data_IF_986101586106
#
_entry.id   IF_986101586106
#
_cell.length_a   1.000
_cell.length_b   1.000
_cell.length_c   1.000
_cell.angle_alpha   90.00
_cell.angle_beta   90.00
_cell.angle_gamma   90.00
#
_symmetry.space_group_name_H-M   'P 1'
#
loop_
_entity.id
_entity.type
_entity.pdbx_description
1 polymer ?
#
# COMPACT_ATOMS: atom_id res chain seq x y z
N UNK A 1 54.78 -26.85 12.56
CA UNK A 1 55.50 -26.58 11.86
C UNK A 1 55.92 -25.55 11.21
N UNK A 2 56.35 -23.93 11.83
CA UNK A 2 56.90 -23.21 11.04
C UNK A 2 56.41 -22.48 10.41
N UNK A 3 56.52 -20.73 10.34
CA UNK A 3 57.13 -19.83 11.33
C UNK A 3 57.10 -18.94 10.02
N UNK A 4 57.40 -16.90 10.74
CA UNK A 4 57.98 -15.93 10.28
C UNK A 4 57.11 -15.32 8.90
N UNK A 5 56.38 -14.44 9.18
CA UNK A 5 57.16 -12.46 9.64
C UNK A 5 57.54 -12.09 8.22
N UNK A 6 56.78 -11.34 8.07
CA UNK A 6 57.42 -9.74 7.72
C UNK A 6 56.38 -8.86 6.63
N UNK A 7 55.82 -7.53 7.08
CA UNK A 7 56.97 -6.34 6.99
C UNK A 7 56.80 -5.37 5.85
N UNK A 8 56.90 -4.60 6.24
CA UNK A 8 56.84 -2.76 5.67
C UNK A 8 55.64 -2.36 4.72
N UNK A 9 55.60 -1.06 4.64
CA UNK A 9 56.65 0.10 5.07
C UNK A 9 55.56 1.25 5.09
N UNK A 10 55.60 2.21 6.30
CA UNK A 10 55.14 3.34 6.58
C UNK A 10 55.39 4.36 5.17
N UNK A 11 54.79 5.32 5.15
CA UNK A 11 54.84 6.59 5.29
C UNK A 11 55.09 7.65 4.10
N UNK A 12 55.22 9.38 4.35
CA UNK A 12 54.62 10.28 4.91
C UNK A 12 55.03 11.73 4.13
N UNK A 13 54.03 12.47 4.38
CA UNK A 13 54.24 13.58 3.69
C UNK A 13 53.68 14.84 4.58
N UNK A 14 54.41 15.59 5.24
CA UNK A 14 54.63 16.45 6.36
C UNK A 14 54.07 17.53 6.09
N UNK A 15 53.31 18.74 7.09
CA UNK A 15 53.75 20.00 7.55
C UNK A 15 54.79 20.22 7.74
N UNK A 16 55.36 21.28 7.52
CA UNK A 16 56.91 22.40 7.82
C UNK A 16 56.44 23.89 7.67
N UNK A 17 56.35 24.09 9.31
CA UNK A 17 56.76 25.61 9.33
C UNK A 17 57.90 25.90 10.23
N UNK A 18 58.13 26.83 9.84
CA UNK A 18 59.37 28.25 11.22
C UNK A 18 60.02 26.99 11.35
N UNK A 19 61.50 27.98 10.90
CA UNK A 19 62.60 28.31 11.98
C UNK A 19 63.62 29.18 11.19
N UNK A 20 63.99 30.47 11.77
CA UNK A 20 65.40 31.20 12.03
C UNK A 20 66.33 31.19 11.18
N UNK A 21 66.70 32.75 11.53
CA UNK A 21 68.23 33.08 11.15
C UNK A 21 68.89 32.68 11.78
N UNK A 22 70.10 33.17 11.43
CA UNK A 22 70.86 34.69 11.08
C UNK A 22 72.20 34.38 10.53
N UNK A 23 72.39 35.43 9.58
CA UNK A 23 73.97 35.90 9.02
C UNK A 23 74.37 37.08 8.23
N UNK A 24 74.45 38.05 8.47
CA UNK A 24 75.42 38.76 7.63
C UNK A 24 74.81 40.13 7.03
N UNK A 25 75.97 40.88 7.78
CA UNK A 25 76.08 42.49 7.85
C UNK A 25 76.36 43.04 6.38
N UNK A 26 75.31 44.42 5.75
CA UNK A 26 75.57 45.00 4.68
C UNK A 26 75.24 46.31 4.45
N UNK A 27 75.52 47.46 5.03
CA UNK A 27 75.41 49.14 5.28
C UNK A 27 75.54 49.36 4.05
N UNK A 28 74.43 50.16 3.60
CA UNK A 28 73.75 50.99 2.04
C UNK A 28 72.86 51.77 2.07
N UNK A 29 72.86 53.23 2.23
CA UNK A 29 72.62 54.90 2.25
C UNK A 29 71.33 54.75 0.96
N UNK A 30 70.04 55.23 2.10
CA UNK A 30 69.42 56.73 1.54
C UNK A 30 68.95 56.40 -0.23
N UNK A 31 67.17 56.56 -0.33
CA UNK A 31 66.84 57.41 -1.10
C UNK A 31 65.42 57.09 -0.42
N UNK A 32 64.35 57.79 -0.31
CA UNK A 32 63.43 58.19 0.36
C UNK A 32 62.48 58.20 -1.34
N UNK A 33 61.95 57.45 -1.55
CA UNK A 33 60.85 57.37 -2.74
C UNK A 33 59.05 57.63 -1.64
N UNK A 34 58.63 58.67 -2.39
CA UNK A 34 57.18 58.64 -1.58
C UNK A 34 56.73 57.94 -1.85
N UNK A 35 55.58 57.50 -1.24
CA UNK A 35 54.78 56.23 -0.96
C UNK A 35 53.71 56.51 -2.24
N UNK A 36 53.75 56.28 -3.46
CA UNK A 36 52.77 56.29 -4.36
C UNK A 36 51.50 55.74 -3.52
N UNK A 37 50.34 56.65 -3.73
CA UNK A 37 49.12 56.86 -2.92
C UNK A 37 48.37 55.12 -3.65
N UNK A 38 47.85 54.52 -3.06
CA UNK A 38 47.18 53.17 -2.90
C UNK A 38 45.92 53.24 -4.39
N UNK A 39 45.67 54.17 -4.74
CA UNK A 39 45.37 54.30 -6.13
C UNK A 39 46.27 54.30 -7.38
N UNK A 40 47.06 55.28 -7.10
CA UNK A 40 48.36 55.01 -8.46
C UNK A 40 49.41 53.37 -8.48
N UNK A 41 49.46 52.86 -7.25
CA UNK A 41 50.05 51.57 -7.65
C UNK A 41 48.72 50.15 -8.18
N UNK A 42 47.23 51.06 -7.80
CA UNK A 42 46.33 50.07 -8.55
C UNK A 42 46.36 50.28 -10.11
N UNK A 43 46.88 51.50 -10.21
CA UNK A 43 46.46 52.10 -11.83
C UNK A 43 47.92 51.60 -12.46
N UNK A 44 49.01 51.27 -11.50
CA UNK A 44 50.06 50.88 -12.42
C UNK A 44 50.28 49.88 -12.68
N UNK A 45 49.98 49.05 -11.56
CA UNK A 45 49.55 47.31 -11.53
C UNK A 45 48.51 46.93 -12.86
N UNK A 46 47.86 47.55 -12.61
CA UNK A 46 46.37 47.26 -13.48
C UNK A 46 46.76 47.49 -15.70
N UNK A 47 47.76 48.55 -15.21
CA UNK A 47 48.27 48.71 -16.55
C UNK A 47 49.16 47.88 -17.08
N UNK A 48 49.73 47.60 -16.54
CA UNK A 48 51.26 46.50 -16.63
C UNK A 48 50.69 44.95 -16.95
N UNK A 49 49.55 44.62 -16.31
CA UNK A 49 48.99 43.31 -15.99
C UNK A 49 47.54 43.57 -17.09
N UNK A 50 47.61 44.50 -18.03
CA UNK A 50 45.85 44.90 -19.06
C UNK A 50 45.71 43.61 -19.32
N UNK A 51 46.68 42.88 -19.83
CA UNK A 51 46.48 41.38 -20.91
C UNK A 51 45.77 40.73 -19.97
N UNK A 52 46.73 40.06 -19.20
CA UNK A 52 46.62 38.94 -18.05
C UNK A 52 45.31 39.64 -17.01
N UNK A 53 44.89 40.34 -16.79
CA UNK A 53 43.60 40.69 -16.06
C UNK A 53 41.95 40.62 -16.95
N UNK A 54 42.57 41.09 -18.43
CA UNK A 54 41.78 40.67 -19.35
C UNK A 54 41.77 39.16 -19.55
N UNK A 55 42.56 38.55 -19.72
CA UNK A 55 42.13 37.06 -20.00
C UNK A 55 41.61 36.18 -18.74
N UNK A 56 41.89 36.69 -17.24
CA UNK A 56 41.64 36.10 -16.25
C UNK A 56 40.30 36.72 -16.21
N UNK A 57 39.36 37.59 -16.40
CA UNK A 57 38.03 38.20 -16.88
C UNK A 57 37.19 37.24 -17.87
N UNK A 58 37.73 37.38 -18.58
CA UNK A 58 37.19 36.40 -19.79
C UNK A 58 36.68 34.81 -19.80
N UNK A 59 38.14 34.25 -18.79
CA UNK A 59 38.07 32.81 -18.56
C UNK A 59 37.04 32.92 -17.20
N UNK A 60 36.78 33.63 -16.31
CA UNK A 60 35.70 34.00 -15.06
C UNK A 60 34.02 34.37 -16.13
N UNK A 61 34.47 34.77 -17.13
CA UNK A 61 32.69 35.33 -18.15
C UNK A 61 32.35 33.99 -18.61
N UNK A 62 33.27 32.99 -18.96
CA UNK A 62 33.20 31.55 -19.57
C UNK A 62 32.59 30.33 -19.06
N UNK A 63 33.35 30.52 -17.50
CA UNK A 63 33.04 29.91 -16.40
C UNK A 63 31.43 30.11 -15.61
N UNK A 64 30.74 31.53 -15.91
CA UNK A 64 29.91 31.25 -15.73
C UNK A 64 28.59 31.17 -16.59
N UNK A 65 29.28 31.39 -17.54
CA UNK A 65 28.56 31.41 -18.96
C UNK A 65 28.22 29.33 -18.41
N UNK A 66 29.43 28.82 -18.84
CA UNK A 66 29.27 27.45 -18.23
C UNK A 66 28.17 26.77 -17.12
N UNK A 67 28.39 27.50 -16.20
CA UNK A 67 27.87 27.06 -15.38
C UNK A 67 25.86 27.49 -15.06
N UNK A 68 25.93 28.52 -15.92
CA UNK A 68 24.65 29.18 -16.18
C UNK A 68 23.85 27.63 -17.54
N UNK A 69 24.77 27.75 -18.26
CA UNK A 69 23.97 26.32 -19.29
C UNK A 69 23.87 24.97 -18.97
N UNK A 70 24.67 24.49 -17.60
CA UNK A 70 24.43 23.54 -17.31
C UNK A 70 23.75 23.25 -16.06
N UNK A 71 23.56 24.51 -15.03
CA UNK A 71 22.26 24.63 -13.86
C UNK A 71 20.67 25.00 -14.98
N UNK A 72 20.66 25.56 -15.88
CA UNK A 72 19.87 25.78 -16.80
C UNK A 72 19.30 24.14 -17.31
N UNK A 73 19.87 23.33 -17.87
CA UNK A 73 20.25 21.91 -18.86
C UNK A 73 19.49 20.96 -17.68
N UNK A 74 19.95 21.16 -16.33
CA UNK A 74 19.67 21.31 -15.21
C UNK A 74 18.75 21.02 -13.92
N UNK A 75 17.90 21.99 -14.13
CA UNK A 75 16.58 22.84 -13.99
C UNK A 75 15.65 22.11 -15.28
N UNK A 76 16.04 22.16 -16.83
CA UNK A 76 14.81 21.85 -17.82
C UNK A 76 14.96 20.29 -17.73
N UNK A 77 15.76 19.22 -17.68
CA UNK A 77 16.10 18.28 -17.09
C UNK A 77 15.09 17.42 -15.85
N UNK A 78 14.88 18.22 -15.28
CA UNK A 78 14.16 18.35 -13.77
C UNK A 78 12.91 18.37 -14.18
N UNK A 79 12.75 19.36 -14.87
CA UNK A 79 11.30 19.60 -14.96
C UNK A 79 10.53 18.40 -15.65
N UNK A 80 10.86 17.62 -16.16
CA UNK A 80 10.77 16.60 -16.69
C UNK A 80 10.31 15.23 -15.46
N UNK A 81 10.77 15.32 -14.31
CA UNK A 81 10.66 14.50 -13.29
C UNK A 81 9.67 14.90 -12.03
N UNK A 82 8.89 15.39 -12.63
CA UNK A 82 7.63 15.50 -11.60
C UNK A 82 6.82 14.54 -12.30
N UNK A 83 7.03 13.43 -12.53
CA UNK A 83 6.44 12.17 -12.61
C UNK A 83 5.73 11.47 -11.35
N UNK A 84 4.45 12.26 -11.38
CA UNK A 84 3.72 12.20 -9.89
C UNK A 84 3.54 10.79 -9.96
N UNK A 85 4.36 9.76 -8.84
CA UNK A 85 3.91 8.30 -8.82
C UNK A 85 2.27 8.26 -9.00
N UNK A 86 1.72 8.01 -9.82
CA UNK A 86 0.30 7.27 -10.19
C UNK A 86 0.75 6.25 -9.21
N UNK A 87 -0.08 6.16 -8.64
CA UNK A 87 -0.30 4.49 -7.15
C UNK A 87 -1.37 3.65 -8.36
N UNK A 88 -0.87 2.95 -8.43
CA UNK A 88 -1.29 2.16 -9.26
C UNK A 88 -2.80 1.59 -8.69
N UNK A 89 -4.04 1.46 -8.90
CA UNK A 89 -5.18 1.21 -8.34
C UNK A 89 -4.77 0.07 -7.76
N UNK A 90 -4.85 0.08 -6.47
CA UNK A 90 -4.59 -1.22 -5.72
C UNK A 90 -6.21 -2.27 -5.45
N UNK A 91 -5.35 -3.00 -6.36
CA UNK A 91 -5.83 -4.61 -7.12
C UNK A 91 -6.98 -4.69 -5.84
N UNK A 92 -9.00 -5.28 -6.48
CA UNK A 92 -9.50 -5.50 -5.14
C UNK A 92 -10.47 -6.66 -6.11
N UNK A 93 -10.67 -7.59 -5.04
CA UNK A 93 -11.15 -9.01 -5.91
C UNK A 93 -11.78 -9.51 -4.82
N UNK A 94 -13.15 -10.11 -5.11
CA UNK A 94 -13.73 -11.23 -4.02
C UNK A 94 -12.93 -12.36 -4.95
N UNK A 95 -12.76 -13.61 -4.20
CA UNK A 95 -12.22 -14.57 -5.28
C UNK A 95 -12.86 -15.82 -4.14
N UNK A 96 -13.09 -17.10 -4.68
CA UNK A 96 -12.80 -18.39 -4.37
C UNK A 96 -11.46 -18.69 -3.33
N UNK A 97 -11.85 -19.86 -2.74
CA UNK A 97 -10.50 -20.50 -1.87
C UNK A 97 -9.53 -20.44 -2.65
N UNK A 98 -8.28 -20.61 -1.87
CA UNK A 98 -6.59 -20.34 -2.64
C UNK A 98 -6.72 -19.34 -4.07
N UNK A 99 -7.73 -17.89 -3.54
CA UNK A 99 -7.37 -16.84 -4.29
C UNK A 99 -7.55 -16.89 -6.31
N UNK A 100 -8.17 -18.25 -6.41
CA UNK A 100 -9.44 -18.71 -7.50
C UNK A 100 -10.21 -17.70 -8.02
N UNK A 101 -10.14 -17.51 -9.34
CA UNK A 101 -11.71 -16.42 -10.00
C UNK A 101 -12.88 -16.80 -9.55
N UNK A 102 -13.52 -16.08 -9.07
CA UNK A 102 -15.11 -16.82 -9.01
C UNK A 102 -16.09 -16.12 -9.25
N UNK A 103 -17.25 -15.81 -9.72
CA UNK A 103 -18.01 -15.06 -9.88
C UNK A 103 -19.73 -15.07 -9.82
N UNK A 104 -19.72 -16.50 -8.64
CA UNK A 104 -20.55 -16.80 -7.85
C UNK A 104 -20.03 -17.71 -7.24
N UNK A 105 -21.29 -18.30 -6.22
CA UNK A 105 -20.42 -19.22 -4.87
C UNK A 105 -21.50 -20.34 -4.87
N UNK A 106 -21.59 -21.26 -5.21
CA UNK A 106 -22.08 -22.74 -5.33
C UNK A 106 -22.90 -22.73 -3.77
N UNK A 107 -24.38 -22.95 -4.12
CA UNK A 107 -24.86 -23.09 -2.37
C UNK A 107 -25.55 -24.31 -2.82
N UNK A 108 -25.02 -25.38 -3.37
CA UNK A 108 -25.70 -26.39 -3.61
C UNK A 108 -25.06 -27.41 -2.34
N UNK A 109 -25.89 -28.08 -2.20
CA UNK A 109 -25.67 -29.05 -0.40
C UNK A 109 -24.56 -30.07 -0.92
N UNK A 110 -23.36 -29.83 -0.19
CA UNK A 110 -22.44 -30.73 -0.18
C UNK A 110 -21.75 -31.08 0.72
N UNK A 111 -21.43 -32.39 1.44
CA UNK A 111 -21.20 -32.98 2.04
C UNK A 111 -19.50 -32.66 2.36
N UNK A 112 -18.92 -32.89 1.66
CA UNK A 112 -17.69 -32.83 1.31
C UNK A 112 -17.61 -31.21 2.05
N UNK A 113 -18.00 -30.12 1.62
CA UNK A 113 -17.73 -28.85 2.15
C UNK A 113 -17.79 -28.47 3.88
N UNK A 114 -18.55 -30.00 4.54
CA UNK A 114 -18.58 -29.61 5.51
C UNK A 114 -20.15 -29.03 5.71
N UNK A 115 -20.85 -29.37 4.86
CA UNK A 115 -22.28 -28.93 5.23
C UNK A 115 -23.03 -30.30 5.45
N UNK A 116 -23.98 -29.75 6.28
CA UNK A 116 -24.79 -30.37 7.52
C UNK A 116 -26.15 -31.01 7.80
N UNK A 117 -27.00 -31.78 7.61
CA UNK A 117 -28.30 -31.58 7.65
C UNK A 117 -28.87 -32.33 9.03
N UNK A 118 -30.05 -31.55 9.67
CA UNK A 118 -30.54 -32.15 10.75
C UNK A 118 -31.84 -31.77 10.81
N UNK A 119 -32.71 -32.92 10.77
CA UNK A 119 -33.88 -32.83 10.37
C UNK A 119 -34.13 -31.79 9.42
N UNK A 120 -35.01 -31.03 9.58
CA UNK A 120 -35.30 -30.19 8.32
C UNK A 120 -34.13 -29.22 8.38
N UNK A 121 -33.53 -28.75 9.17
CA UNK A 121 -32.14 -27.92 8.99
C UNK A 121 -31.47 -28.27 7.97
N UNK A 122 -31.24 -26.79 7.33
CA UNK A 122 -29.42 -27.22 6.75
C UNK A 122 -28.74 -26.58 7.22
N UNK A 123 -27.33 -26.59 6.93
CA UNK A 123 -26.52 -25.66 7.25
C UNK A 123 -25.51 -25.99 6.58
N UNK A 124 -25.02 -24.74 5.18
CA UNK A 124 -24.16 -25.05 4.36
C UNK A 124 -22.97 -24.12 4.83
N UNK A 125 -21.51 -23.95 4.63
CA UNK A 125 -20.43 -23.67 4.30
C UNK A 125 -19.67 -23.34 3.37
N UNK A 126 -19.53 -22.25 3.25
CA UNK A 126 -18.69 -21.58 1.74
C UNK A 126 -17.30 -21.19 2.21
N UNK A 127 -16.79 -21.12 1.68
CA UNK A 127 -14.87 -20.80 1.40
C UNK A 127 -15.24 -19.69 0.46
N UNK A 128 -14.25 -17.74 0.83
CA UNK A 128 -14.05 -17.23 0.04
C UNK A 128 -12.60 -16.79 0.59
N UNK A 129 -12.23 -15.51 -0.32
CA UNK A 129 -11.04 -14.56 -0.02
C UNK A 129 -11.56 -13.50 -0.62
N UNK A 130 -10.82 -12.43 0.27
CA UNK A 130 -10.67 -11.00 -0.49
C UNK A 130 -9.50 -10.89 -0.77
N UNK A 131 -8.56 -10.81 -1.56
CA UNK A 131 -7.71 -10.12 -2.13
C UNK A 131 -7.29 -8.67 -2.38
N UNK A 132 -6.64 -7.73 -1.64
CA UNK A 132 -6.27 -6.51 -2.29
C UNK A 132 -4.41 -6.17 -2.39
N UNK A 133 -4.67 -5.06 -3.19
CA UNK A 133 -2.87 -4.55 -3.29
C UNK A 133 -2.40 -3.76 -2.02
N UNK A 134 -2.57 -4.92 -0.79
CA UNK A 134 -2.07 -4.51 0.36
C UNK A 134 -2.56 -3.26 0.83
N UNK A 135 -3.82 -2.95 0.75
CA UNK A 135 -4.25 -2.18 1.36
C UNK A 135 -6.04 -2.40 2.03
N UNK A 136 -6.02 -1.67 3.28
CA UNK A 136 -7.29 -2.12 3.37
C UNK A 136 -8.51 -2.27 2.86
N UNK A 137 -9.67 -2.90 3.24
CA UNK A 137 -10.65 -3.33 2.45
C UNK A 137 -12.30 -2.99 3.53
N UNK A 138 -13.37 -2.55 3.17
CA UNK A 138 -14.73 -2.90 3.51
C UNK A 138 -14.79 -4.20 2.62
N UNK A 139 -15.62 -4.93 3.65
CA UNK A 139 -16.42 -6.21 3.27
C UNK A 139 -17.97 -5.59 3.62
N UNK A 140 -18.76 -6.27 2.53
CA UNK A 140 -19.95 -5.76 2.70
C UNK A 140 -21.06 -6.69 2.60
N UNK A 141 -21.76 -7.38 3.21
CA UNK A 141 -22.99 -8.31 3.03
C UNK A 141 -24.37 -7.94 3.21
N UNK A 142 -25.12 -7.96 2.23
CA UNK A 142 -26.26 -7.75 1.97
C UNK A 142 -27.04 -9.10 2.13
N UNK A 143 -28.38 -9.04 2.51
CA UNK A 143 -29.75 -10.29 2.26
C UNK A 143 -30.70 -9.97 2.51
N UNK A 144 -31.63 -10.23 1.08
CA UNK A 144 -33.06 -9.96 1.32
C UNK A 144 -33.66 -11.34 2.45
N UNK A 145 -35.09 -11.11 3.27
CA UNK A 145 -35.32 -11.86 4.42
C UNK A 145 -36.53 -12.64 4.42
N UNK A 146 -36.42 -12.99 2.53
CA UNK A 146 -37.69 -14.11 2.46
C UNK A 146 -38.11 -15.11 3.42
N UNK A 147 -36.60 -15.80 3.74
CA UNK A 147 -36.75 -16.71 3.94
C UNK A 147 -36.60 -17.00 5.77
N UNK A 148 -37.40 -16.51 6.63
CA UNK A 148 -37.79 -16.92 7.98
C UNK A 148 -36.72 -18.30 8.66
N UNK A 149 -36.35 -17.28 9.47
CA UNK A 149 -34.83 -18.21 10.48
C UNK A 149 -33.92 -18.40 9.91
N UNK A 150 -33.26 -17.71 8.69
CA UNK A 150 -32.00 -17.50 7.80
C UNK A 150 -31.19 -16.80 8.78
N UNK A 151 -30.31 -18.20 9.35
CA UNK A 151 -28.98 -17.95 10.15
C UNK A 151 -27.60 -17.46 9.19
N UNK A 152 -27.33 -16.36 9.06
CA UNK A 152 -25.94 -15.94 8.54
C UNK A 152 -25.21 -15.86 9.88
N UNK A 153 -23.37 -16.14 9.28
CA UNK A 153 -22.64 -16.84 10.14
C UNK A 153 -21.43 -16.04 9.28
N UNK A 154 -20.51 -15.24 9.50
CA UNK A 154 -19.33 -14.81 8.76
C UNK A 154 -18.31 -15.41 9.94
N UNK A 155 -17.27 -16.01 9.22
CA UNK A 155 -15.57 -15.81 10.16
C UNK A 155 -14.65 -15.49 9.11
N UNK A 156 -13.94 -15.25 10.48
CA UNK A 156 -12.38 -15.41 10.01
C UNK A 156 -12.00 -17.01 9.20
N UNK A 157 -11.06 -17.21 8.29
CA UNK A 157 -10.57 -18.38 8.30
C UNK A 157 -8.97 -18.71 7.97
N UNK A 158 -8.50 -19.76 8.56
CA UNK A 158 -6.98 -19.91 8.27
C UNK A 158 -6.91 -21.43 7.90
N UNK A 159 -5.51 -21.87 7.09
CA UNK A 159 -5.04 -22.80 7.36
C UNK A 159 -5.02 -23.81 8.06
N UNK A 160 -6.03 -25.32 7.81
CA UNK A 160 -6.01 -25.95 8.85
C UNK A 160 -4.50 -27.13 9.77
N UNK A 161 -4.03 -26.76 10.67
CA UNK A 161 -3.02 -27.46 10.59
C UNK A 161 -3.45 -29.17 10.74
N UNK A 162 -2.18 -29.87 10.62
CA UNK A 162 -2.29 -31.40 10.28
C UNK A 162 -3.22 -31.87 11.40
N UNK A 163 -3.45 -31.64 12.86
CA UNK A 163 -3.57 -32.04 13.46
C UNK A 163 -5.18 -32.06 14.35
N UNK A 164 -6.11 -30.74 13.42
CA UNK A 164 -7.51 -30.62 13.16
C UNK A 164 -8.10 -30.68 12.24
N UNK A 165 -9.06 -31.03 12.85
CA UNK A 165 -10.37 -31.18 11.30
C UNK A 165 -10.65 -30.05 11.18
N UNK A 166 -10.76 -29.78 9.91
CA UNK A 166 -11.35 -28.33 9.02
C UNK A 166 -12.30 -28.19 9.27
N UNK A 167 -13.11 -26.75 9.13
CA UNK A 167 -14.26 -26.64 9.72
C UNK A 167 -15.33 -26.58 7.88
N UNK A 168 -14.17 -26.34 7.27
CA UNK A 168 -14.38 -26.56 5.45
C UNK A 168 -13.73 -26.81 4.57
N UNK A 169 -13.54 -27.54 3.24
CA UNK A 169 -12.54 -28.54 2.53
C UNK A 169 -13.14 -28.32 1.53
N UNK A 170 -12.19 -28.25 0.23
CA UNK A 170 -12.30 -28.62 -0.83
C UNK A 170 -11.17 -28.65 -1.86
N UNK A 171 -11.78 -28.12 -3.18
CA UNK A 171 -10.79 -28.22 -4.70
C UNK A 171 -10.98 -27.06 -5.14
N UNK A 172 -10.83 -25.97 -5.25
CA UNK A 172 -10.39 -24.98 -6.42
C UNK A 172 -9.33 -24.98 -6.93
N UNK A 173 -9.39 -25.08 -8.88
CA UNK A 173 -9.06 -25.05 -9.79
C UNK A 173 -7.74 -25.76 -9.52
N UNK A 174 -8.15 -26.92 -9.38
CA UNK A 174 -7.40 -28.79 -9.16
C UNK A 174 -6.27 -27.97 -7.63
N UNK A 175 -6.30 -27.37 -7.20
CA UNK A 175 -5.71 -27.03 -5.80
C UNK A 175 -6.67 -27.53 -4.40
N UNK A 176 -6.14 -28.02 -3.98
CA UNK A 176 -7.54 -28.71 -2.45
C UNK A 176 -6.98 -27.53 -1.89
N UNK A 177 -7.72 -27.03 -0.81
CA UNK A 177 -7.71 -26.15 0.70
C UNK A 177 -8.61 -27.06 1.47
N UNK A 178 -8.54 -26.55 3.28
CA UNK A 178 -8.45 -27.04 4.17
C UNK A 178 -8.39 -25.62 5.15
N UNK A 179 -9.84 -25.30 5.84
CA UNK A 179 -9.70 -24.44 6.41
C UNK A 179 -10.72 -24.65 7.82
N UNK A 180 -10.47 -23.70 8.93
CA UNK A 180 -10.76 -23.73 9.95
C UNK A 180 -11.11 -22.12 10.24
N UNK A 181 -12.53 -22.22 11.18
CA UNK A 181 -12.99 -20.45 11.44
C UNK A 181 -12.07 -20.01 12.40
N UNK A 182 -11.71 -18.80 12.83
CA UNK A 182 -10.72 -18.48 13.83
C UNK A 182 -11.75 -17.15 14.24
N UNK A 183 -11.50 -17.02 15.30
CA UNK A 183 -12.48 -15.71 16.24
C UNK A 183 -13.77 -15.88 16.34
N UNK A 184 -14.77 -15.03 16.59
CA UNK A 184 -15.41 -14.98 16.71
C UNK A 184 -16.41 -14.53 15.34
N UNK A 185 -17.95 -14.66 15.51
CA UNK A 185 -19.01 -14.20 14.02
C UNK A 185 -18.90 -12.77 14.41
N UNK A 186 -18.33 -12.42 12.89
CA UNK A 186 -17.90 -10.81 12.12
C UNK A 186 -19.57 -10.48 12.22
N UNK A 187 -20.23 -10.97 12.27
CA UNK A 187 -21.40 -9.98 11.91
C UNK A 187 -21.95 -9.56 12.72
N UNK A 188 -21.44 -9.66 13.85
CA UNK A 188 -21.86 -8.98 15.41
C UNK A 188 -21.12 -7.90 15.82
N UNK A 189 -20.38 -7.61 14.68
CA UNK A 189 -19.90 -6.13 14.52
C UNK A 189 -19.72 -5.54 13.46
N UNK A 190 -20.37 -6.22 12.47
CA UNK A 190 -20.86 -5.09 11.16
C UNK A 190 -21.72 -4.21 11.54
N UNK A 191 -21.46 -2.80 10.85
CA UNK A 191 -22.39 -1.56 11.05
C UNK A 191 -23.70 -1.93 9.98
N UNK A 192 -24.92 -1.89 10.23
CA UNK A 192 -25.79 -1.52 9.68
C UNK A 192 -25.85 -0.25 8.64
N UNK A 193 -26.22 -0.78 7.83
CA UNK A 193 -26.76 0.72 7.05
C UNK A 193 -27.63 1.17 6.66
N UNK A 194 -29.12 0.09 6.71
CA UNK A 194 -30.34 0.63 6.58
C UNK A 194 -31.16 -0.43 7.13
N UNK A 195 -30.82 -0.55 8.69
CA UNK A 195 -31.52 -1.70 9.35
C UNK A 195 -32.34 -0.40 10.56
N UNK A 196 -34.06 -1.21 10.48
CA UNK A 196 -35.25 -0.96 11.06
C UNK A 196 -35.01 -0.94 12.26
N UNK A 197 -35.74 -0.94 13.30
CA UNK A 197 -36.04 -1.59 14.78
C UNK A 197 -36.82 -3.00 15.12
N UNK A 198 -37.26 -3.64 13.66
CA UNK A 198 -37.78 -5.03 13.62
C UNK A 198 -36.73 -5.99 12.46
N UNK A 199 -35.53 -5.01 12.59
CA UNK A 199 -34.48 -5.52 11.99
C UNK A 199 -35.01 -6.18 10.79
N UNK A 200 -35.65 -5.15 9.61
CA UNK A 200 -35.87 -5.50 8.39
C UNK A 200 -34.97 -3.88 7.98
N UNK A 201 -35.14 -4.22 6.52
CA UNK A 201 -34.25 -2.93 5.60
C UNK A 201 -35.27 -1.49 5.84
N UNK A 202 -34.73 -0.51 6.00
CA UNK A 202 -35.89 0.86 6.02
C UNK A 202 -35.87 0.94 4.91
N UNK A 203 -37.07 1.29 4.99
CA UNK A 203 -38.43 1.67 3.63
C UNK A 203 -38.47 3.10 3.30
N UNK A 204 -38.09 3.50 2.13
CA UNK A 204 -37.78 4.57 1.65
C UNK A 204 -38.84 5.68 2.30
N UNK A 205 -39.14 7.09 2.70
CA UNK A 205 -39.95 7.98 2.98
C UNK A 205 -40.83 8.27 1.70
N UNK A 206 -41.84 8.60 1.96
CA UNK A 206 -43.12 8.22 0.72
C UNK A 206 -42.27 10.10 0.15
N UNK A 207 -42.23 9.38 -1.17
CA UNK A 207 -41.04 10.56 -2.49
C UNK A 207 -39.62 10.18 -2.26
N UNK A 208 -39.09 9.68 -0.99
CA UNK A 208 -37.82 9.05 -1.60
C UNK A 208 -37.65 7.86 -2.43
N UNK A 209 -36.70 8.41 -3.19
CA UNK A 209 -36.14 7.23 -4.59
C UNK A 209 -35.56 5.89 -3.43
N UNK A 210 -35.80 4.54 -3.99
CA UNK A 210 -35.62 3.32 -3.12
C UNK A 210 -33.61 3.31 -3.60
N UNK A 211 -32.92 3.74 -3.13
CA UNK A 211 -31.41 3.07 -3.78
C UNK A 211 -31.07 1.77 -4.55
N UNK A 212 -31.92 0.79 -4.11
CA UNK A 212 -31.81 -0.14 -5.17
C UNK A 212 -32.44 -0.14 -6.15
N UNK A 213 -33.68 0.15 -5.60
CA UNK A 213 -35.12 -0.16 -6.66
C UNK A 213 -35.67 1.21 -7.68
N UNK A 214 -34.49 2.20 -7.29
CA UNK A 214 -34.98 3.70 -7.69
C UNK A 214 -36.52 4.03 -7.56
N UNK A 215 -37.04 4.46 -8.64
CA UNK A 215 -38.63 4.87 -8.56
C UNK A 215 -39.91 3.49 -8.41
N UNK A 216 -39.29 2.05 -8.63
CA UNK A 216 -40.22 1.23 -8.33
C UNK A 216 -40.80 0.87 -6.96
N UNK A 217 -42.17 1.76 -6.94
CA UNK A 217 -42.64 1.52 -5.92
C UNK A 217 -43.10 0.34 -5.06
N UNK A 218 -43.44 -0.52 -5.78
CA UNK A 218 -44.27 -1.84 -5.41
C UNK A 218 -43.08 -2.91 -4.90
N UNK A 219 -42.35 -2.44 -4.47
CA UNK A 219 -41.46 -3.10 -3.84
C UNK A 219 -41.83 -4.22 -2.11
N UNK A 220 -41.83 -5.43 -2.40
CA UNK A 220 -41.98 -6.07 -1.23
C UNK A 220 -40.87 -5.80 0.12
N UNK A 221 -41.18 -5.69 0.89
CA UNK A 221 -40.28 -4.93 2.23
C UNK A 221 -39.29 -6.30 2.57
N UNK A 222 -39.62 -7.57 2.60
CA UNK A 222 -38.62 -8.33 2.57
C UNK A 222 -37.52 -8.87 1.19
N UNK A 223 -38.35 -7.89 0.41
CA UNK A 223 -37.29 -7.98 -0.95
C UNK A 223 -36.20 -7.26 -1.21
N UNK A 224 -36.12 -6.45 0.05
CA UNK A 224 -34.98 -5.48 0.10
C UNK A 224 -33.90 -5.56 0.69
N UNK A 225 -32.79 -5.70 0.31
CA UNK A 225 -31.75 -6.26 1.00
C UNK A 225 -31.68 -5.83 2.04
N UNK A 226 -30.59 -5.90 3.46
CA UNK A 226 -30.23 -5.84 4.28
C UNK A 226 -28.81 -5.38 4.45
N UNK A 227 -28.16 -4.25 4.10
CA UNK A 227 -26.97 -3.99 4.17
C UNK A 227 -26.30 -3.80 5.31
N UNK A 228 -24.96 -4.32 5.37
CA UNK A 228 -24.06 -4.02 6.75
C UNK A 228 -22.84 -4.45 6.30
N UNK A 229 -21.66 -3.60 6.94
CA UNK A 229 -20.36 -3.84 6.38
C UNK A 229 -19.50 -3.79 7.32
N UNK A 230 -18.01 -3.57 7.41
CA UNK A 230 -16.66 -3.84 8.48
C UNK A 230 -15.55 -3.55 7.73
N UNK A 231 -14.89 -2.91 8.04
CA UNK A 231 -13.87 -2.07 7.92
C UNK A 231 -12.41 -3.16 8.17
N UNK A 232 -11.46 -3.60 7.10
CA UNK A 232 -10.53 -4.51 7.70
C UNK A 232 -8.93 -4.02 7.56
N UNK A 233 -8.23 -3.73 8.08
CA UNK A 233 -6.92 -2.65 8.08
C UNK A 233 -6.23 -3.42 7.54
N UNK A 234 -5.12 -2.81 6.83
CA UNK A 234 -3.72 -3.23 5.86
C UNK A 234 -2.81 -4.36 7.11
N UNK A 235 -3.31 -4.09 8.48
CA UNK A 235 -2.44 -5.09 9.19
C UNK A 235 -3.31 -6.31 9.86
N UNK A 236 -4.18 -6.45 8.96
CA UNK A 236 -5.57 -7.27 9.52
C UNK A 236 -5.56 -8.46 8.76
N UNK A 237 -4.54 -8.13 7.41
CA UNK A 237 -4.44 -8.81 6.26
C UNK A 237 -3.69 -10.21 6.72
N UNK A 238 -3.85 -11.25 5.39
CA UNK A 238 -2.94 -12.83 5.90
C UNK A 238 -2.08 -12.05 4.99
N UNK A 239 -0.21 -13.32 4.80
CA UNK A 239 0.70 -12.79 4.16
C UNK A 239 0.64 -13.86 3.12
N UNK A 240 -0.54 -14.38 2.35
CA UNK A 240 -0.70 -15.14 1.00
C UNK A 240 -1.70 -15.14 0.52
N UNK A 241 -1.81 -14.62 -0.72
CA UNK A 241 -2.06 -15.68 -1.99
C UNK A 241 -1.66 -14.62 -3.59
N UNK A 242 -0.32 -14.45 -3.55
CA UNK A 242 0.04 -15.21 -5.14
C UNK A 242 1.27 -15.29 -5.20
N UNK A 243 1.14 -16.59 -6.36
CA UNK A 243 2.69 -17.27 -6.41
C UNK A 243 3.60 -16.11 -6.80
N UNK A 244 4.21 -15.98 -5.60
CA UNK A 244 5.54 -15.39 -5.31
C UNK A 244 5.21 -13.81 -4.80
N UNK A 245 4.07 -13.26 -4.50
CA UNK A 245 3.94 -12.09 -3.74
C UNK A 245 4.71 -12.54 -2.42
N UNK A 246 5.48 -11.34 -1.51
CA UNK A 246 5.93 -11.11 -0.48
C UNK A 246 4.80 -10.58 0.90
N UNK A 247 3.97 -10.22 0.13
CA UNK A 247 3.00 -9.13 1.00
C UNK A 247 1.93 -9.87 1.49
N UNK A 248 1.36 -8.95 2.92
CA UNK A 248 0.25 -9.20 3.33
C UNK A 248 -1.20 -9.07 2.26
N UNK A 249 -1.35 -9.45 1.15
CA UNK A 249 -2.21 -8.76 0.59
C UNK A 249 -3.79 -9.88 0.50
N UNK A 250 -3.96 -10.56 1.43
CA UNK A 250 -5.71 -11.30 0.89
C UNK A 250 -5.98 -11.65 2.55
N UNK A 251 -7.15 -11.68 2.93
CA UNK A 251 -8.06 -12.28 4.02
C UNK A 251 -9.17 -13.04 3.51
N UNK A 252 -8.93 -14.29 4.27
CA UNK A 252 -9.63 -15.88 4.29
C UNK A 252 -10.66 -15.93 4.79
N UNK A 253 -12.16 -15.77 4.83
CA UNK A 253 -13.64 -16.22 5.55
C UNK A 253 -14.18 -17.83 4.99
N UNK A 254 -14.96 -17.76 5.91
CA UNK A 254 -16.22 -18.93 6.01
C UNK A 254 -17.51 -18.24 6.49
N UNK A 255 -18.14 -18.17 5.31
CA UNK A 255 -19.90 -17.66 5.52
C UNK A 255 -20.44 -18.79 6.00
N UNK A 256 -21.08 -19.05 7.03
CA UNK A 256 -21.71 -20.17 7.49
C UNK A 256 -23.53 -20.00 6.96
N UNK A 257 -24.39 -20.62 6.51
CA UNK A 257 -25.75 -20.51 5.74
C UNK A 257 -26.47 -21.79 7.03
N UNK A 258 -27.75 -21.21 7.61
CA UNK A 258 -28.60 -21.83 7.80
C UNK A 258 -29.75 -21.91 8.08
N UNK A 259 -30.52 -22.34 7.37
CA UNK A 259 -32.43 -22.51 7.42
C UNK A 259 -33.11 -23.97 7.27
N UNK A 260 -34.26 -24.18 7.77
CA UNK A 260 -35.14 -24.72 7.77
C UNK A 260 -35.91 -24.79 6.11
N UNK A 261 -35.82 -25.86 5.65
CA UNK A 261 -36.01 -26.17 4.31
C UNK A 261 -37.46 -26.35 4.06
N UNK A 262 -38.56 -26.59 5.40
CA UNK A 262 -39.64 -26.69 5.02
C UNK A 262 -40.72 -25.86 4.22
N UNK A 263 -40.57 -24.03 4.65
CA UNK A 263 -40.74 -23.42 3.34
C UNK A 263 -40.30 -22.99 2.45
N UNK A 264 -40.94 -23.29 0.97
CA UNK A 264 -39.93 -22.89 0.17
C UNK A 264 -40.00 -21.40 -0.08
N UNK A 265 -39.12 -20.78 0.17
CA UNK A 265 -38.66 -19.10 0.22
C UNK A 265 -37.23 -19.19 -0.71
N UNK A 266 -37.00 -17.77 -1.11
CA UNK A 266 -35.79 -17.83 -1.63
C UNK A 266 -35.04 -16.67 -1.26
N UNK A 267 -33.90 -16.61 -0.44
CA UNK A 267 -33.08 -15.19 -0.64
C UNK A 267 -31.93 -14.89 -1.57
N UNK A 268 -31.43 -14.03 -1.71
CA UNK A 268 -30.88 -13.76 -2.25
C UNK A 268 -29.08 -13.19 -1.23
N UNK A 269 -28.00 -13.03 -1.12
CA UNK A 269 -26.97 -12.76 -0.62
C UNK A 269 -25.65 -12.24 -1.37
N UNK A 270 -25.32 -11.28 -0.97
CA UNK A 270 -24.25 -10.22 -2.01
C UNK A 270 -23.29 -10.67 -0.66
N UNK A 271 -21.88 -10.56 -1.61
CA UNK A 271 -20.65 -10.17 -0.92
C UNK A 271 -20.05 -9.25 -1.81
N UNK A 272 -19.72 -8.24 -0.95
CA UNK A 272 -19.09 -6.85 -2.07
C UNK A 272 -17.96 -6.36 -1.13
N UNK A 273 -16.72 -6.30 -1.55
CA UNK A 273 -15.45 -5.76 -1.19
C UNK A 273 -15.54 -4.58 -1.72
N UNK A 274 -15.38 -3.06 -0.99
CA UNK A 274 -15.15 -1.91 -1.38
C UNK A 274 -13.18 -1.77 -1.45
N UNK A 275 -13.10 -0.49 -1.54
CA UNK A 275 -11.34 -0.05 -1.27
C UNK A 275 -11.82 0.93 -0.33
N UNK A 276 -10.63 1.08 0.45
CA UNK A 276 -10.85 1.94 1.85
C UNK A 276 -10.08 3.61 1.21
N UNK A 277 -9.17 3.19 0.13
CA UNK A 277 -8.02 4.13 0.06
C UNK A 277 -8.35 5.09 -1.20
N UNK A 278 -9.90 5.83 -0.62
CA UNK A 278 -10.58 6.79 -1.93
C UNK A 278 -11.58 7.47 -0.99
N UNK A 279 -10.95 7.31 0.60
CA UNK A 279 -11.14 9.20 0.96
C UNK A 279 -10.04 9.82 2.04
#
# INVERSE_FOLDING_TARGET
MDEQLNAREQGDIKHNEGAANPGGNGFGSHGEARPAGRIERIKAWVSGHRRESLAIMGLLTVLLVLLGLTLGWFVDANRGSTVGKIKEPAELKVLGPNATATEQIDLSYNPEYGDTKTGNTVTLKRAFCVQTGGDGFELQLANTTNITGLTIELYRAENTSALQTPDVSGTADGKSYSWKATGENLLTSFEYINKENDGLAAVPGEGASDPTFKDYQNVQRNARPLYRYKKFGKSELNAKTLDGSTDNDTLNFIIRLSWDESAKETDVIYLIARNTSGK
#
